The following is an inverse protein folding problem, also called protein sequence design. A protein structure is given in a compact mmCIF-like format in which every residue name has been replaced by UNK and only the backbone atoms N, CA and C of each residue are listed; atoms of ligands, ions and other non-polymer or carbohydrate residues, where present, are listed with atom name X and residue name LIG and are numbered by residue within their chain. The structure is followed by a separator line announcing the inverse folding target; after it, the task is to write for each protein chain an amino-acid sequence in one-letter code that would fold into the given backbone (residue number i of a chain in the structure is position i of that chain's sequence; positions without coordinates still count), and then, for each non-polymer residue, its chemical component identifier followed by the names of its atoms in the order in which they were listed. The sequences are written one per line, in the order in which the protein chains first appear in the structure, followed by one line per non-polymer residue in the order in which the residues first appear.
data_IF_291515304768
#
_entry.id   IF_291515304768
#
_cell.length_a   1.000
_cell.length_b   1.000
_cell.length_c   1.000
_cell.angle_alpha   90.00
_cell.angle_beta   90.00
_cell.angle_gamma   90.00
#
_symmetry.space_group_name_H-M   'P 1'
#
loop_
_entity.id
_entity.type
_entity.pdbx_description
1 polymer ?
#
# COMPACT_ATOMS: atom_id res chain seq x y z
N UNK A 1 49.02 24.63 -4.62
CA UNK A 1 49.62 23.34 -3.87
C UNK A 1 49.15 22.37 -4.58
N UNK A 2 50.65 21.61 -4.82
CA UNK A 2 50.45 20.12 -5.33
C UNK A 2 49.71 19.73 -6.97
N UNK A 3 50.45 18.95 -7.19
CA UNK A 3 51.08 17.95 -7.63
C UNK A 3 51.81 17.69 -9.01
N UNK A 4 53.37 17.84 -9.49
CA UNK A 4 53.76 17.45 -10.39
C UNK A 4 55.05 16.18 -9.85
N UNK A 5 55.07 14.88 -10.23
CA UNK A 5 56.08 13.68 -10.65
C UNK A 5 55.73 12.74 -11.10
N UNK A 6 56.44 12.68 -12.58
CA UNK A 6 55.95 11.42 -13.12
C UNK A 6 57.29 10.98 -12.84
N UNK A 7 57.24 9.72 -12.51
CA UNK A 7 58.88 8.60 -12.23
C UNK A 7 58.50 7.50 -12.64
N UNK A 8 59.12 6.62 -13.77
CA UNK A 8 59.42 5.52 -14.31
C UNK A 8 59.85 5.32 -13.36
N UNK A 9 59.44 3.99 -13.01
CA UNK A 9 60.42 2.28 -12.87
C UNK A 9 60.83 1.56 -13.05
N UNK A 10 61.83 0.90 -13.42
CA UNK A 10 62.14 -0.32 -14.10
C UNK A 10 61.71 -1.84 -13.72
N UNK A 11 61.43 -2.72 -14.85
CA UNK A 11 61.24 -3.93 -14.38
C UNK A 11 62.13 -4.69 -13.81
N UNK A 12 62.37 -6.04 -13.17
CA UNK A 12 63.00 -6.98 -13.16
C UNK A 12 62.14 -8.20 -13.69
N UNK A 13 62.39 -8.82 -14.06
CA UNK A 13 61.40 -10.53 -14.91
C UNK A 13 62.34 -11.64 -13.67
N UNK A 14 61.81 -11.87 -13.22
CA UNK A 14 62.39 -13.26 -12.04
C UNK A 14 61.87 -14.56 -13.05
N UNK A 15 62.51 -15.16 -13.55
CA UNK A 15 62.50 -16.31 -14.34
C UNK A 15 62.69 -17.28 -13.30
N UNK A 16 61.68 -18.26 -12.88
CA UNK A 16 61.92 -19.56 -12.18
C UNK A 16 61.58 -20.69 -13.39
N UNK A 17 62.50 -21.49 -13.49
CA UNK A 17 62.18 -22.68 -13.48
C UNK A 17 61.95 -23.57 -12.65
N UNK A 18 60.39 -23.86 -12.66
CA UNK A 18 59.99 -25.14 -11.88
C UNK A 18 59.68 -26.48 -12.39
N UNK A 19 59.70 -27.79 -12.10
CA UNK A 19 59.53 -28.95 -12.70
C UNK A 19 58.33 -29.26 -12.85
N UNK A 20 57.95 -29.62 -14.07
CA UNK A 20 56.44 -30.63 -14.01
C UNK A 20 56.54 -31.45 -13.03
N UNK A 21 54.93 -31.09 -12.33
CA UNK A 21 54.18 -31.96 -11.59
C UNK A 21 52.72 -32.11 -11.98
N UNK A 22 52.13 -32.47 -12.96
CA UNK A 22 50.34 -32.03 -13.21
C UNK A 22 49.87 -33.27 -12.35
N UNK A 23 49.48 -32.25 -11.25
CA UNK A 23 48.41 -32.67 -10.62
C UNK A 23 47.04 -32.85 -11.18
N UNK A 24 46.33 -33.40 -11.47
CA UNK A 24 44.79 -33.67 -11.69
C UNK A 24 44.02 -32.51 -10.54
N UNK A 25 43.53 -31.68 -11.57
CA UNK A 25 42.68 -30.85 -11.52
C UNK A 25 41.20 -31.36 -10.94
N UNK A 26 40.87 -31.48 -9.45
CA UNK A 26 39.61 -32.32 -9.36
C UNK A 26 38.12 -31.80 -10.13
N UNK A 27 37.62 -32.41 -10.96
CA UNK A 27 36.48 -32.10 -11.58
C UNK A 27 35.41 -31.45 -10.37
N UNK A 28 35.52 -29.82 -10.94
CA UNK A 28 34.38 -29.63 -9.69
C UNK A 28 32.86 -29.93 -10.29
N UNK A 29 32.75 -31.41 -9.73
CA UNK A 29 31.17 -31.34 -9.99
C UNK A 29 30.02 -30.84 -9.63
N UNK A 30 29.56 -29.66 -10.36
CA UNK A 30 28.24 -29.14 -10.28
C UNK A 30 27.50 -29.44 -9.62
N UNK A 31 27.19 -29.76 -8.35
CA UNK A 31 25.43 -29.95 -7.42
C UNK A 31 24.95 -29.35 -7.98
N UNK A 32 23.87 -29.53 -9.13
CA UNK A 32 23.05 -29.13 -9.63
C UNK A 32 21.79 -28.89 -8.14
N UNK A 33 22.21 -27.98 -7.56
CA UNK A 33 21.24 -27.11 -6.51
C UNK A 33 19.70 -27.31 -7.17
N UNK A 34 19.47 -28.46 -6.80
CA UNK A 34 17.46 -28.88 -7.10
C UNK A 34 17.14 -27.91 -6.05
N UNK A 35 16.98 -26.27 -7.06
CA UNK A 35 15.65 -25.43 -6.27
C UNK A 35 14.63 -25.91 -5.97
N UNK A 36 14.05 -26.17 -5.29
CA UNK A 36 12.45 -26.30 -5.30
C UNK A 36 12.20 -24.49 -4.46
N UNK A 37 12.29 -23.69 -5.70
CA UNK A 37 11.53 -22.41 -5.35
C UNK A 37 10.40 -22.78 -4.34
N UNK A 38 10.83 -22.60 -3.13
CA UNK A 38 9.55 -22.30 -2.06
C UNK A 38 8.97 -21.59 -2.64
N UNK A 39 7.86 -21.11 -2.63
CA UNK A 39 6.69 -20.18 -2.74
C UNK A 39 6.91 -19.08 -1.27
N UNK A 40 7.31 -17.96 -1.43
CA UNK A 40 7.05 -17.61 -0.36
C UNK A 40 6.30 -17.46 0.95
N UNK A 41 5.96 -17.36 1.78
CA UNK A 41 4.43 -17.68 2.23
C UNK A 41 3.90 -16.28 1.90
N UNK A 42 2.78 -16.65 1.00
CA UNK A 42 1.97 -14.96 0.59
C UNK A 42 1.56 -14.26 2.01
N UNK A 43 1.91 -13.49 2.61
CA UNK A 43 1.29 -12.56 3.67
C UNK A 43 -0.08 -12.18 3.66
N UNK A 44 -0.63 -12.26 4.71
CA UNK A 44 -1.97 -12.67 5.27
C UNK A 44 -2.63 -11.20 4.28
N UNK A 45 -3.51 -12.14 3.46
CA UNK A 45 -4.69 -10.78 2.87
C UNK A 45 -5.97 -10.48 3.99
N UNK A 46 -5.88 -9.51 3.97
CA UNK A 46 -7.89 -9.70 4.27
C UNK A 46 -8.52 -9.73 3.24
N UNK A 47 -9.56 -10.97 3.37
CA UNK A 47 -10.82 -11.11 2.21
C UNK A 47 -11.92 -10.10 2.80
N UNK A 48 -11.20 -9.03 1.34
CA UNK A 48 -12.89 -7.72 1.89
C UNK A 48 -12.33 -7.71 0.24
N UNK A 49 -13.68 -7.24 -0.44
CA UNK A 49 -13.89 -6.54 -1.46
C UNK A 49 -12.62 -5.91 -1.98
N UNK A 50 -11.83 -5.58 -3.25
CA UNK A 50 -10.85 -4.50 -3.51
C UNK A 50 -9.64 -4.34 -2.32
N UNK A 51 -9.28 -5.22 -1.96
CA UNK A 51 -8.07 -5.08 -0.78
C UNK A 51 -6.84 -4.44 -2.15
N UNK A 52 -6.49 -3.69 -1.17
CA UNK A 52 -5.00 -3.29 -1.58
C UNK A 52 -4.22 -2.14 -1.07
N UNK A 53 -2.76 -1.87 -1.36
CA UNK A 53 -2.44 -0.71 -1.21
C UNK A 53 -2.41 0.78 -1.81
N UNK A 54 -2.71 1.55 -0.87
CA UNK A 54 -2.85 2.79 -1.68
C UNK A 54 -1.33 3.04 -1.37
N UNK A 55 -0.76 3.43 -0.30
CA UNK A 55 0.36 3.59 0.09
C UNK A 55 1.36 2.37 0.81
N UNK A 56 2.43 2.37 1.72
CA UNK A 56 3.20 1.76 2.42
C UNK A 56 2.39 1.15 3.48
N UNK A 57 1.96 2.29 4.48
CA UNK A 57 0.93 2.35 5.25
C UNK A 57 -0.21 2.65 5.51
N UNK A 58 -1.14 2.60 4.24
CA UNK A 58 -2.46 2.64 3.71
C UNK A 58 -2.94 1.81 3.15
N UNK A 59 -4.04 0.91 3.16
CA UNK A 59 -4.66 -0.25 2.95
C UNK A 59 -5.92 -0.17 2.81
N UNK A 60 -6.50 -0.12 1.40
CA UNK A 60 -8.20 -0.37 1.12
C UNK A 60 -8.76 -1.16 0.79
N UNK A 61 -9.92 -1.03 1.20
CA UNK A 61 -11.17 -2.17 0.27
C UNK A 61 -12.65 -1.90 0.87
N UNK A 62 -13.08 -2.67 0.67
CA UNK A 62 -14.57 -2.74 0.94
C UNK A 62 -14.68 -3.36 2.81
N UNK A 63 -16.39 -3.58 3.19
CA UNK A 63 -16.56 -3.59 4.61
C UNK A 63 -15.81 -4.93 5.06
N UNK A 64 -14.90 -4.63 6.27
CA UNK A 64 -14.48 -6.06 6.63
C UNK A 64 -15.34 -6.20 7.66
N UNK A 65 -15.55 -7.76 8.21
CA UNK A 65 -16.36 -8.34 8.69
C UNK A 65 -15.17 -8.89 9.89
N UNK A 66 -15.84 -9.73 10.64
CA UNK A 66 -14.75 -9.78 12.25
C UNK A 66 -13.39 -10.34 11.64
N UNK A 67 -13.71 -11.43 11.40
CA UNK A 67 -12.67 -12.44 10.66
C UNK A 67 -11.10 -11.83 9.42
N UNK A 68 -11.77 -10.68 8.94
CA UNK A 68 -10.97 -9.48 8.08
C UNK A 68 -10.26 -9.05 9.30
N UNK A 69 -10.63 -8.37 10.13
CA UNK A 69 -10.45 -7.26 11.04
C UNK A 69 -9.24 -8.19 12.11
N UNK A 70 -9.67 -9.51 12.62
CA UNK A 70 -8.52 -10.53 12.59
C UNK A 70 -7.43 -10.39 11.88
N UNK A 71 -7.51 -10.44 10.64
CA UNK A 71 -6.49 -10.72 9.74
C UNK A 71 -5.69 -8.82 9.58
N UNK A 72 -6.63 -7.90 10.05
CA UNK A 72 -6.11 -6.52 10.04
C UNK A 72 -5.07 -6.41 11.10
N UNK A 73 -5.21 -7.16 12.34
CA UNK A 73 -4.51 -7.59 13.59
C UNK A 73 -3.27 -7.39 13.23
N UNK A 74 -3.18 -9.07 12.57
CA UNK A 74 -1.82 -9.64 12.14
C UNK A 74 -0.95 -9.07 11.07
N UNK A 75 -1.88 -8.08 10.17
CA UNK A 75 -0.87 -7.19 9.18
C UNK A 75 -0.54 -5.86 10.00
N UNK A 76 -1.01 -5.60 11.48
CA UNK A 76 -0.33 -4.54 12.19
C UNK A 76 -1.20 -3.07 12.08
N UNK A 77 -2.18 -3.16 10.93
CA UNK A 77 -3.56 -2.18 11.04
C UNK A 77 -4.07 -1.69 12.52
N UNK A 78 -3.25 -0.48 12.81
CA UNK A 78 -3.92 0.70 14.36
C UNK A 78 -5.07 0.78 14.11
N UNK A 79 -5.40 1.23 12.85
CA UNK A 79 -6.78 2.29 12.61
C UNK A 79 -7.68 2.01 11.07
N UNK A 80 -9.02 1.64 11.36
CA UNK A 80 -9.84 1.85 10.58
C UNK A 80 -10.72 2.60 10.27
N UNK A 81 -10.84 2.94 9.27
CA UNK A 81 -11.45 4.25 9.00
C UNK A 81 -12.65 3.99 7.73
N UNK A 82 -13.98 3.69 8.68
CA UNK A 82 -15.61 3.12 7.89
C UNK A 82 -15.55 4.67 7.41
N UNK A 83 -16.24 4.42 5.81
CA UNK A 83 -16.63 5.70 5.14
C UNK A 83 -18.35 5.74 5.05
N UNK A 84 -18.68 4.68 5.46
CA UNK A 84 -19.91 4.06 5.10
C UNK A 84 -20.93 5.28 6.29
N UNK A 85 -22.23 5.26 5.41
CA UNK A 85 -22.88 6.39 6.27
C UNK A 85 -24.29 5.38 7.14
N UNK A 86 -25.23 6.22 7.13
CA UNK A 86 -26.44 6.20 8.13
C UNK A 86 -27.81 4.93 7.33
N UNK A 87 -27.35 4.89 5.86
CA UNK A 87 -28.96 4.09 4.86
C UNK A 87 -28.81 2.86 5.91
N UNK A 88 -30.24 2.15 6.11
CA UNK A 88 -30.20 1.23 6.76
C UNK A 88 -29.59 -0.22 7.16
N UNK A 89 -29.35 -0.74 6.32
CA UNK A 89 -27.85 -1.56 5.75
C UNK A 89 -26.77 -1.10 6.35
N UNK A 90 -26.14 0.24 6.00
CA UNK A 90 -24.99 0.34 6.36
C UNK A 90 -24.66 0.56 8.16
N UNK A 91 -25.83 1.02 8.30
CA UNK A 91 -26.14 1.31 9.77
C UNK A 91 -25.70 -0.11 10.96
N UNK A 92 -26.28 -1.25 10.60
CA UNK A 92 -26.31 -2.49 11.13
C UNK A 92 -24.27 -2.59 11.10
N UNK A 93 -24.22 -2.72 9.94
CA UNK A 93 -23.18 -3.13 9.70
C UNK A 93 -21.97 -2.19 10.36
N UNK A 94 -21.89 -0.91 10.37
CA UNK A 94 -21.29 0.25 11.23
C UNK A 94 -21.48 -0.08 12.70
N UNK A 95 -22.01 -0.59 13.18
CA UNK A 95 -22.51 -1.26 15.02
C UNK A 95 -21.80 -2.14 14.94
N UNK A 96 -22.11 -2.72 13.98
CA UNK A 96 -21.21 -4.61 13.97
C UNK A 96 -19.71 -4.37 14.37
N UNK A 97 -19.33 -3.29 12.87
CA UNK A 97 -17.77 -3.24 12.85
C UNK A 97 -17.59 -2.51 14.25
N UNK A 98 -18.21 -1.31 14.69
CA UNK A 98 -17.12 -0.94 15.77
C UNK A 98 -17.08 -1.73 16.74
N UNK A 99 -18.03 -2.28 17.40
CA UNK A 99 -18.28 -3.53 17.99
C UNK A 99 -17.12 -4.24 18.20
N UNK A 100 -16.73 -4.97 16.75
CA UNK A 100 -15.83 -6.02 16.30
C UNK A 100 -14.35 -5.43 16.48
N UNK A 101 -14.18 -3.79 16.13
CA UNK A 101 -13.08 -3.23 16.42
C UNK A 101 -12.69 -2.84 18.00
N UNK A 102 -13.50 -2.69 18.55
CA UNK A 102 -13.18 -2.83 20.07
C UNK A 102 -13.06 -3.43 20.95
N UNK A 103 -13.29 -4.85 20.29
CA UNK A 103 -13.21 -6.49 21.26
C UNK A 103 -11.48 -6.52 20.51
N UNK A 104 -11.07 -6.37 19.22
CA UNK A 104 -9.85 -6.66 18.86
C UNK A 104 -8.89 -5.72 19.25
N UNK A 105 -9.34 -4.32 20.26
CA UNK A 105 -8.16 -3.47 20.03
C UNK A 105 -7.83 -2.31 18.69
N UNK A 106 -8.77 -2.23 18.24
CA UNK A 106 -8.43 -1.69 16.90
C UNK A 106 -9.11 -0.58 16.81
N UNK A 107 -8.25 0.65 16.74
CA UNK A 107 -8.30 2.14 16.88
C UNK A 107 -10.09 2.12 15.64
N UNK A 108 -10.82 2.76 15.89
CA UNK A 108 -11.86 2.69 14.85
C UNK A 108 -12.25 4.10 14.26
N UNK A 109 -12.86 4.71 13.46
CA UNK A 109 -13.20 6.24 13.26
C UNK A 109 -14.18 5.54 11.89
N UNK A 110 -15.83 6.62 12.16
CA UNK A 110 -16.16 6.32 11.01
C UNK A 110 -16.45 8.13 10.39
N UNK A 111 -16.45 8.47 9.42
CA UNK A 111 -17.01 9.38 8.73
C UNK A 111 -17.58 8.99 7.78
N UNK A 112 -18.85 9.39 7.90
CA UNK A 112 -20.37 8.89 6.91
C UNK A 112 -19.70 10.04 5.50
N UNK A 113 -19.67 9.46 4.34
CA UNK A 113 -19.46 10.33 3.79
C UNK A 113 -20.78 9.46 2.74
N UNK A 114 -21.29 10.64 2.08
CA UNK A 114 -22.58 10.97 1.74
C UNK A 114 -22.34 10.23 0.01
N UNK A 115 -23.32 9.72 -0.60
CA UNK A 115 -23.56 9.76 -1.59
C UNK A 115 -24.27 10.79 -2.87
N UNK A 116 -23.77 10.66 -3.68
CA UNK A 116 -24.90 11.46 -5.16
C UNK A 116 -24.52 12.74 -4.25
N UNK A 117 -23.49 13.43 -3.80
CA UNK A 117 -23.58 14.63 -3.57
C UNK A 117 -22.30 15.31 -3.75
N UNK A 118 -21.53 16.54 -3.70
CA UNK A 118 -20.45 16.44 -3.75
C UNK A 118 -19.65 16.21 -2.06
N UNK A 119 -17.93 15.20 -2.13
CA UNK A 119 -18.10 15.17 -0.65
C UNK A 119 -17.43 16.06 0.09
N UNK A 120 -18.39 16.42 1.24
CA UNK A 120 -17.83 17.59 2.27
C UNK A 120 -16.42 17.85 2.17
N UNK A 121 -16.28 18.92 2.39
CA UNK A 121 -14.54 19.05 2.73
C UNK A 121 -14.17 19.03 4.06
N UNK A 122 -15.33 19.14 4.98
CA UNK A 122 -14.69 18.91 6.63
C UNK A 122 -14.82 17.29 6.38
N UNK A 123 -15.39 16.65 5.95
CA UNK A 123 -15.44 14.86 6.21
C UNK A 123 -14.20 14.56 5.44
N UNK A 124 -13.66 15.16 4.05
CA UNK A 124 -12.12 14.91 3.61
C UNK A 124 -11.17 14.99 4.37
N UNK A 125 -11.08 16.38 5.17
CA UNK A 125 -10.07 17.31 5.56
C UNK A 125 -9.78 16.00 6.98
N UNK A 126 -11.30 15.56 7.71
CA UNK A 126 -11.03 14.94 8.88
C UNK A 126 -10.11 13.52 8.53
N UNK A 127 -10.73 13.01 7.61
CA UNK A 127 -9.97 11.29 6.85
C UNK A 127 -8.41 11.76 6.74
N UNK A 128 -8.10 12.92 5.72
CA UNK A 128 -6.73 13.34 5.63
C UNK A 128 -5.83 13.60 6.68
N UNK A 129 -6.16 14.31 7.69
CA UNK A 129 -5.84 14.55 8.82
C UNK A 129 -5.08 12.88 9.62
N UNK A 130 -6.26 12.21 10.16
CA UNK A 130 -6.39 11.23 10.44
C UNK A 130 -5.12 10.08 9.82
N UNK A 131 -5.02 10.30 8.22
CA UNK A 131 -4.59 9.67 7.62
C UNK A 131 -2.90 10.40 7.68
N UNK A 132 -2.90 11.38 8.21
CA UNK A 132 -1.72 12.18 8.21
C UNK A 132 -0.57 11.93 9.54
N UNK A 133 -1.74 11.68 10.59
CA UNK A 133 -1.07 10.86 11.57
C UNK A 133 -0.30 9.85 11.77
N UNK A 134 0.99 9.87 12.18
CA UNK A 134 1.46 8.75 12.12
C UNK A 134 1.35 7.59 13.25
N UNK A 135 0.72 8.43 14.44
CA UNK A 135 0.18 7.50 15.66
C UNK A 135 -0.81 6.45 15.21
N UNK A 136 -1.76 7.25 13.73
CA UNK A 136 -2.77 5.96 13.59
C UNK A 136 -2.35 4.95 12.19
N UNK A 137 -1.16 4.93 11.88
CA UNK A 137 -0.36 4.20 10.93
C UNK A 137 -0.30 3.29 11.36
N UNK A 138 -0.05 2.16 11.06
CA UNK A 138 -0.99 1.79 9.13
C UNK A 138 -2.15 1.82 9.27
N UNK A 139 -2.74 2.32 8.70
CA UNK A 139 -4.84 2.29 8.71
C UNK A 139 -5.09 1.12 6.84
N UNK A 140 -6.56 1.12 7.31
CA UNK A 140 -7.53 0.84 6.79
C UNK A 140 -8.53 1.52 6.28
N UNK A 141 -8.79 2.01 5.50
CA UNK A 141 -9.59 3.06 4.82
C UNK A 141 -10.49 1.93 4.12
N UNK A 142 -12.20 2.30 4.04
CA UNK A 142 -12.88 1.55 3.02
C UNK A 142 -14.10 2.44 3.40
N UNK A 143 -15.22 1.95 2.39
CA UNK A 143 -16.85 1.69 2.66
C UNK A 143 -16.97 0.44 2.67
N UNK A 144 -18.46 0.51 1.54
CA UNK A 144 -19.20 -1.12 1.69
C UNK A 144 -18.61 -1.91 0.88
N UNK A 145 -18.07 -1.31 -0.82
CA UNK A 145 -17.09 -2.13 -1.65
C UNK A 145 -16.15 -2.01 -2.20
N UNK A 146 -15.87 -0.65 -1.48
CA UNK A 146 -14.01 0.33 -1.21
C UNK A 146 -13.85 0.53 -2.98
N UNK A 147 -14.97 0.75 -3.57
CA UNK A 147 -14.98 1.19 -4.98
C UNK A 147 -14.63 3.23 -5.30
N UNK A 148 -16.11 3.22 -4.32
CA UNK A 148 -16.45 5.15 -5.02
C UNK A 148 -16.18 5.89 -3.78
N UNK A 149 -16.57 5.68 -2.48
CA UNK A 149 -15.94 6.75 -1.65
C UNK A 149 -14.42 6.50 -1.23
N UNK A 150 -14.15 5.26 -1.18
CA UNK A 150 -12.71 4.66 -1.10
C UNK A 150 -11.73 5.55 -1.70
N UNK A 151 -12.36 5.02 -3.46
CA UNK A 151 -11.72 5.32 -4.63
C UNK A 151 -11.58 6.86 -4.13
N UNK A 152 -12.43 7.62 -3.86
CA UNK A 152 -12.49 9.15 -3.93
C UNK A 152 -11.73 9.34 -2.67
N UNK A 153 -11.41 9.32 -1.64
CA UNK A 153 -10.40 9.48 -0.59
C UNK A 153 -9.33 9.01 -1.17
N UNK A 154 -8.74 7.56 -1.39
CA UNK A 154 -7.66 7.27 -1.57
C UNK A 154 -6.71 8.34 -2.86
N UNK A 155 -8.03 8.42 -3.91
CA UNK A 155 -7.19 9.64 -5.32
C UNK A 155 -6.40 10.82 -4.73
N UNK A 156 -7.70 11.84 -3.71
CA UNK A 156 -7.69 12.37 -3.21
C UNK A 156 -6.17 12.71 -2.56
N UNK A 157 -6.52 11.35 -1.63
CA UNK A 157 -4.79 11.24 -0.75
C UNK A 157 -3.50 11.27 -1.59
N UNK A 158 -3.75 10.13 -2.95
CA UNK A 158 -2.62 10.37 -3.77
C UNK A 158 -2.48 11.63 -4.64
N UNK A 159 -2.88 12.78 -4.50
CA UNK A 159 -3.21 13.51 -5.34
C UNK A 159 -2.34 14.84 -4.09
N UNK A 160 -2.76 14.88 -2.80
CA UNK A 160 -2.22 15.88 -1.92
C UNK A 160 -0.80 15.33 -1.44
N UNK A 161 -0.52 13.97 -1.33
CA UNK A 161 0.33 13.26 -0.75
C UNK A 161 1.73 12.80 -1.53
N UNK A 162 1.30 12.05 -2.00
CA UNK A 162 1.84 11.37 -3.54
C UNK A 162 2.49 12.21 -4.55
N UNK A 163 1.92 12.99 -4.85
CA UNK A 163 2.08 13.93 -5.81
C UNK A 163 1.26 13.66 -7.14
N UNK A 164 0.70 13.01 -7.61
CA UNK A 164 -0.54 12.69 -8.43
C UNK A 164 -1.05 13.82 -8.91
N UNK A 165 -1.45 13.80 -10.58
CA UNK A 165 -1.98 14.29 -11.15
C UNK A 165 -3.71 14.11 -11.03
N UNK A 166 -4.07 14.90 -10.64
CA UNK A 166 -6.08 14.83 -11.06
C UNK A 166 -6.47 13.49 -11.98
N UNK A 167 -5.95 13.53 -13.21
CA UNK A 167 -5.95 12.94 -14.43
C UNK A 167 -5.34 11.09 -13.87
N UNK A 168 -4.20 10.82 -13.38
CA UNK A 168 -3.76 10.00 -12.92
C UNK A 168 -4.58 8.90 -11.78
N UNK A 169 -4.84 9.51 -10.48
CA UNK A 169 -5.37 9.58 -8.89
C UNK A 169 -7.00 9.35 -9.82
N UNK A 170 -7.46 9.89 -10.60
CA UNK A 170 -8.98 9.56 -11.51
C UNK A 170 -8.67 8.26 -12.05
N UNK A 171 -8.08 8.22 -13.17
CA UNK A 171 -7.52 6.58 -13.65
C UNK A 171 -6.88 5.41 -12.30
N UNK A 172 -6.21 5.59 -11.73
CA UNK A 172 -6.16 4.79 -10.30
C UNK A 172 -7.83 4.32 -10.12
N UNK A 173 -8.28 5.63 -9.49
CA UNK A 173 -10.30 5.40 -9.19
C UNK A 173 -10.56 4.20 -9.99
N UNK A 174 -10.96 4.76 -10.91
CA UNK A 174 -11.43 3.90 -12.03
C UNK A 174 -11.10 2.41 -12.00
N UNK A 175 -9.60 2.43 -11.77
CA UNK A 175 -8.96 0.93 -11.88
C UNK A 175 -9.75 0.09 -11.01
N UNK A 176 -10.08 0.47 -9.90
CA UNK A 176 -10.67 0.17 -8.92
C UNK A 176 -12.29 -0.04 -8.70
N UNK A 177 -12.69 0.19 -9.83
CA UNK A 177 -13.97 -0.35 -10.25
C UNK A 177 -14.98 1.19 -9.97
N UNK A 178 -14.60 1.99 -10.18
CA UNK A 178 -15.26 3.12 -9.74
C UNK A 178 -16.02 3.66 -11.41
N UNK A 179 -17.56 3.89 -10.92
CA UNK A 179 -17.57 4.39 -12.52
C UNK A 179 -18.81 6.04 -11.92
N UNK A 180 -17.92 6.43 -12.85
CA UNK A 180 -18.22 7.83 -13.32
C UNK A 180 -19.77 8.50 -13.88
N UNK A 181 -19.99 7.59 -14.22
CA UNK A 181 -21.61 8.00 -14.75
C UNK A 181 -22.10 7.47 -13.59
N UNK A 182 -21.98 6.74 -12.85
CA UNK A 182 -23.24 6.67 -11.54
C UNK A 182 -23.32 7.61 -10.55
N UNK A 183 -21.32 7.85 -9.90
CA UNK A 183 -21.39 8.96 -9.36
C UNK A 183 -20.46 10.40 -9.60
N UNK A 184 -21.07 10.91 -10.65
CA UNK A 184 -20.66 12.07 -10.83
C UNK A 184 -19.93 13.35 -10.16
N UNK A 185 -20.85 13.71 -9.10
CA UNK A 185 -19.98 14.54 -7.93
C UNK A 185 -18.63 14.08 -7.61
N UNK A 186 -18.51 12.84 -7.38
CA UNK A 186 -17.19 12.08 -6.54
C UNK A 186 -15.93 11.97 -8.07
N UNK A 187 -16.30 12.02 -9.28
CA UNK A 187 -15.64 12.01 -10.14
C UNK A 187 -14.90 13.77 -10.59
N UNK A 188 -15.86 14.46 -10.34
CA UNK A 188 -15.69 15.90 -10.54
C UNK A 188 -14.92 16.48 -9.61
N UNK A 189 -15.28 15.87 -8.07
CA UNK A 189 -14.52 16.60 -7.02
C UNK A 189 -13.07 16.10 -6.84
N UNK A 190 -12.93 14.69 -7.45
CA UNK A 190 -10.99 14.26 -7.57
C UNK A 190 -10.77 15.35 -9.02
N UNK A 191 -11.39 15.31 -9.94
CA UNK A 191 -10.96 15.58 -11.27
C UNK A 191 -10.32 17.07 -11.04
N UNK A 192 -11.04 17.67 -10.03
CA UNK A 192 -10.94 19.22 -9.95
C UNK A 192 -10.78 19.63 -8.18
N UNK A 193 -10.53 18.86 -7.55
CA UNK A 193 -9.37 18.75 -6.41
C UNK A 193 -8.50 19.36 -6.03
N UNK A 194 -8.33 20.42 -5.09
CA UNK A 194 -6.64 21.36 -5.21
C UNK A 194 -6.25 20.90 -3.40
N UNK A 195 -5.35 20.36 -3.24
CA UNK A 195 -4.90 20.42 -1.94
C UNK A 195 -4.78 21.63 -0.99
#
# INVERSE_FOLDING_TARGET
MMAWRLGLGLGLALTVLGCGHSLPLPALTSAAQTGIFAKAPQAPAMDVQNFNKVHEWLYRGGYPDENALKVAVQLGIKTVISLQGKAPFEAVMVAQEKANAAKLGITWINVPLPFKVEPPKAMIDQVLNTLANKQSQPCYLHCYHGRDRTGTLAAVYRIKYDGLTNDQAFTEMKGFGFDPQKYPEFASYVQHYRP
#
